data_IF_156420514912
#
_entry.id   IF_156420514912
#
_cell.length_a   1.000
_cell.length_b   1.000
_cell.length_c   1.000
_cell.angle_alpha   90.00
_cell.angle_beta   90.00
_cell.angle_gamma   90.00
#
_symmetry.space_group_name_H-M   'P 1'
#
loop_
_entity.id
_entity.type
_entity.pdbx_description
1 polymer ?
#
# COMPACT_ATOMS: atom_id res chain seq x y z
N UNK A 1 79.80 24.99 -29.39
CA UNK A 1 79.25 25.74 -28.36
C UNK A 1 78.12 26.95 -28.89
N UNK A 2 76.61 26.64 -28.37
CA UNK A 2 76.70 25.67 -26.95
C UNK A 2 75.09 24.69 -27.38
N UNK A 3 75.31 23.35 -26.60
CA UNK A 3 74.50 22.90 -26.42
C UNK A 3 73.13 22.98 -25.33
N UNK A 4 71.93 22.68 -25.59
CA UNK A 4 71.25 22.31 -24.55
C UNK A 4 70.42 20.87 -25.70
N UNK A 5 70.53 20.12 -24.04
CA UNK A 5 70.39 18.66 -23.60
C UNK A 5 68.53 18.17 -24.06
N UNK A 6 68.64 16.59 -24.15
CA UNK A 6 67.53 16.27 -24.63
C UNK A 6 66.74 16.08 -23.45
N UNK A 7 66.64 16.99 -22.26
CA UNK A 7 65.67 16.30 -21.14
C UNK A 7 64.62 17.32 -20.80
N UNK A 8 63.99 17.89 -21.92
CA UNK A 8 63.10 18.55 -21.27
C UNK A 8 61.99 18.25 -22.41
N UNK A 9 61.54 16.59 -23.56
CA UNK A 9 60.76 16.63 -23.88
C UNK A 9 60.05 15.03 -23.43
N UNK A 10 60.43 14.92 -22.07
CA UNK A 10 59.84 13.67 -21.04
C UNK A 10 58.86 14.02 -20.13
N UNK A 11 59.15 15.62 -19.85
CA UNK A 11 57.77 15.75 -18.52
C UNK A 11 57.24 16.51 -19.08
N UNK A 12 56.20 16.34 -20.35
CA UNK A 12 55.14 17.33 -20.52
C UNK A 12 54.09 16.26 -21.25
N UNK A 13 54.17 14.86 -21.03
CA UNK A 13 53.84 13.74 -21.14
C UNK A 13 52.81 13.38 -20.12
N UNK A 14 53.27 13.32 -19.24
CA UNK A 14 52.88 13.05 -17.91
C UNK A 14 51.78 13.80 -17.19
N UNK A 15 51.40 15.23 -17.44
CA UNK A 15 50.29 15.64 -17.26
C UNK A 15 48.84 16.00 -18.21
N UNK A 16 48.83 15.43 -18.54
CA UNK A 16 47.38 14.90 -19.94
C UNK A 16 47.09 13.38 -19.99
N UNK A 17 47.33 12.81 -19.23
CA UNK A 17 46.25 11.64 -18.91
C UNK A 17 45.29 12.53 -18.35
N UNK A 18 43.90 12.72 -18.86
CA UNK A 18 42.68 12.73 -18.20
C UNK A 18 42.18 10.94 -17.82
N UNK A 19 42.33 10.91 -16.39
CA UNK A 19 41.35 9.77 -15.98
C UNK A 19 40.44 9.80 -16.67
N UNK A 20 40.41 8.88 -17.97
CA UNK A 20 39.46 8.21 -18.36
C UNK A 20 39.39 7.46 -17.39
N UNK A 21 38.66 7.56 -16.56
CA UNK A 21 38.01 6.29 -15.91
C UNK A 21 36.37 6.31 -16.29
N UNK A 22 36.56 5.81 -17.72
CA UNK A 22 35.58 5.11 -17.72
C UNK A 22 35.14 4.46 -16.57
N UNK A 23 33.69 4.83 -15.96
CA UNK A 23 32.95 4.08 -15.58
C UNK A 23 32.88 3.01 -16.31
N UNK A 24 33.28 1.90 -16.54
CA UNK A 24 32.76 0.46 -16.50
C UNK A 24 31.32 0.19 -16.31
N UNK A 25 31.07 0.23 -17.39
CA UNK A 25 29.59 -0.40 -17.08
C UNK A 25 29.09 -1.64 -15.95
N UNK A 26 29.07 -0.88 -14.89
CA UNK A 26 28.54 -2.21 -14.11
C UNK A 26 28.06 -3.34 -14.18
N UNK A 27 29.27 -4.14 -14.36
CA UNK A 27 28.32 -5.79 -14.79
C UNK A 27 26.76 -6.38 -13.68
N UNK A 28 25.99 -7.05 -14.88
CA UNK A 28 25.24 -7.61 -14.25
C UNK A 28 24.82 -8.09 -13.32
N UNK A 29 25.93 -9.10 -12.37
CA UNK A 29 26.78 -9.51 -11.21
C UNK A 29 27.14 -8.60 -10.77
N UNK A 30 27.25 -7.68 -10.51
CA UNK A 30 27.54 -6.19 -9.87
C UNK A 30 26.57 -5.81 -9.14
N UNK A 31 25.60 -5.48 -10.07
CA UNK A 31 24.23 -4.98 -10.06
C UNK A 31 23.49 -5.93 -9.51
N UNK A 32 23.58 -7.04 -9.43
CA UNK A 32 22.64 -8.07 -8.35
C UNK A 32 23.75 -8.03 -7.37
N UNK A 33 24.74 -7.82 -6.52
CA UNK A 33 25.39 -8.38 -5.57
C UNK A 33 24.90 -6.90 -4.83
N UNK A 34 24.98 -5.68 -5.52
CA UNK A 34 24.05 -4.71 -4.90
C UNK A 34 23.02 -4.43 -4.53
N UNK A 35 22.19 -4.84 -5.19
CA UNK A 35 20.44 -5.75 -5.02
C UNK A 35 20.49 -6.66 -3.56
N UNK A 36 20.94 -7.24 -3.64
CA UNK A 36 21.55 -8.72 -2.37
C UNK A 36 21.73 -7.98 -1.47
N UNK A 37 22.77 -6.78 -1.72
CA UNK A 37 23.84 -6.00 -0.13
C UNK A 37 22.22 -5.19 0.50
N UNK A 38 21.82 -4.40 -0.67
CA UNK A 38 20.45 -3.44 -0.11
C UNK A 38 19.36 -3.99 0.87
N UNK A 39 19.17 -5.18 -0.10
CA UNK A 39 18.34 -6.28 0.43
C UNK A 39 18.29 -6.88 2.33
N UNK A 40 19.19 -7.54 2.26
CA UNK A 40 20.41 -7.85 3.46
C UNK A 40 20.11 -6.63 4.55
N UNK A 41 20.92 -5.61 3.82
CA UNK A 41 20.70 -4.41 5.03
C UNK A 41 19.20 -3.74 5.73
N UNK A 42 18.19 -4.10 4.69
CA UNK A 42 17.13 -3.42 4.96
C UNK A 42 16.37 -4.69 5.79
N UNK A 43 16.64 -5.81 5.28
CA UNK A 43 16.14 -7.06 6.20
C UNK A 43 16.36 -6.76 7.44
N UNK A 44 17.72 -6.41 8.27
CA UNK A 44 18.43 -6.23 9.33
C UNK A 44 18.14 -5.23 9.80
N UNK A 45 17.80 -4.20 9.10
CA UNK A 45 17.30 -2.60 9.68
C UNK A 45 15.80 -3.07 10.35
N UNK A 46 15.03 -3.84 9.47
CA UNK A 46 13.66 -4.41 9.88
C UNK A 46 13.35 -5.20 10.87
N UNK A 47 14.65 -6.18 11.44
CA UNK A 47 14.45 -7.02 12.35
C UNK A 47 14.53 -6.73 13.76
N UNK A 48 15.49 -5.41 13.55
CA UNK A 48 15.81 -4.41 14.48
C UNK A 48 14.71 -3.79 14.97
N UNK A 49 14.10 -2.93 14.14
CA UNK A 49 12.96 -2.01 14.19
C UNK A 49 11.96 -2.63 15.13
N UNK A 50 11.36 -4.04 14.54
CA UNK A 50 10.57 -4.44 15.16
C UNK A 50 10.23 -5.24 16.47
N UNK A 51 12.06 -5.85 16.17
CA UNK A 51 12.58 -6.66 17.52
C UNK A 51 12.43 -5.78 18.79
N UNK A 52 12.87 -4.58 18.30
CA UNK A 52 13.23 -3.44 19.67
C UNK A 52 12.35 -2.48 19.75
N UNK A 53 11.30 -2.50 19.30
CA UNK A 53 10.05 -1.62 18.88
C UNK A 53 9.56 -2.02 20.54
N UNK A 54 9.04 -2.98 21.38
CA UNK A 54 8.45 -2.92 22.44
C UNK A 54 9.43 -2.09 23.31
N UNK A 55 10.87 -2.66 23.37
CA UNK A 55 11.61 -1.45 24.42
C UNK A 55 11.62 -0.71 24.33
N UNK A 56 11.64 0.20 23.61
CA UNK A 56 11.25 1.37 22.97
C UNK A 56 10.36 1.85 23.61
N UNK A 57 9.22 1.35 23.70
CA UNK A 57 8.08 1.69 24.32
C UNK A 57 6.60 2.36 23.80
N UNK A 58 7.43 1.46 22.23
CA UNK A 58 5.81 1.49 21.22
C UNK A 58 4.93 -0.07 21.45
N UNK A 59 4.10 -0.03 20.99
CA UNK A 59 3.17 -1.56 20.82
C UNK A 59 3.99 -2.19 19.33
N UNK A 60 3.39 -3.28 19.32
CA UNK A 60 3.48 -4.10 17.89
C UNK A 60 1.98 -4.94 17.41
N UNK A 61 1.86 -4.13 16.44
CA UNK A 61 0.57 -4.65 16.30
C UNK A 61 0.27 -5.18 14.68
N UNK A 62 -0.15 -6.56 14.96
CA UNK A 62 -0.43 -7.46 13.67
C UNK A 62 -2.05 -7.31 13.58
N UNK A 63 -2.22 -6.90 12.42
CA UNK A 63 -3.70 -6.85 11.36
C UNK A 63 -3.82 -7.41 10.58
N UNK A 64 -4.62 -8.11 10.07
CA UNK A 64 -4.68 -8.58 8.81
C UNK A 64 -5.54 -7.77 7.81
N UNK A 65 -4.66 -8.17 6.60
CA UNK A 65 -5.69 -7.52 5.09
C UNK A 65 -6.05 -8.71 4.24
N UNK A 66 -6.47 -8.18 2.66
CA UNK A 66 -6.93 -9.03 1.98
C UNK A 66 -5.18 -9.77 1.42
N UNK A 67 -5.29 -11.04 1.12
CA UNK A 67 -3.84 -11.37 0.60
C UNK A 67 -4.07 -11.39 -1.19
N UNK A 68 -4.13 -10.47 -1.90
CA UNK A 68 -4.17 -9.99 -3.14
C UNK A 68 -3.48 -11.24 -3.54
N UNK A 69 -2.48 -12.56 -3.99
CA UNK A 69 -1.82 -13.33 -4.32
C UNK A 69 -3.18 -14.54 -4.24
N UNK A 70 -4.07 -14.35 -2.95
CA UNK A 70 -4.27 -15.76 -2.67
C UNK A 70 -5.93 -16.01 -3.43
N UNK A 71 -6.24 -15.06 -4.88
CA UNK A 71 -6.92 -15.14 -5.82
C UNK A 71 -6.26 -16.35 -6.80
N UNK A 72 -7.29 -16.77 -7.88
CA UNK A 72 -6.61 -17.28 -8.92
C UNK A 72 -5.65 -16.27 -9.75
N UNK A 73 -4.51 -16.49 -10.69
CA UNK A 73 -3.78 -15.60 -11.10
C UNK A 73 -4.83 -14.41 -12.07
N UNK A 74 -4.41 -13.28 -11.95
CA UNK A 74 -5.01 -11.99 -12.62
C UNK A 74 -4.81 -12.21 -14.31
N UNK A 75 -5.29 -11.57 -14.72
CA UNK A 75 -4.90 -11.33 -16.50
C UNK A 75 -5.28 -9.65 -16.37
N UNK A 76 -4.07 -9.35 -16.22
CA UNK A 76 -3.84 -7.39 -16.67
C UNK A 76 -3.78 -7.05 -18.23
N UNK A 77 -4.15 -7.88 -19.12
CA UNK A 77 -4.50 -8.15 -20.06
C UNK A 77 -5.54 -7.36 -20.26
N UNK A 78 -6.84 -8.01 -19.23
CA UNK A 78 -8.05 -7.45 -19.35
C UNK A 78 -7.81 -6.33 -18.15
N UNK A 79 -9.28 -5.63 -18.98
CA UNK A 79 -9.08 -3.96 -18.56
C UNK A 79 -10.05 -3.80 -16.96
N UNK A 80 -11.18 -4.39 -16.79
CA UNK A 80 -11.63 -4.66 -15.31
C UNK A 80 -11.10 -5.37 -14.43
N UNK A 81 -9.93 -5.74 -14.70
CA UNK A 81 -9.19 -6.98 -13.88
C UNK A 81 -8.39 -5.69 -13.51
N UNK A 82 -7.46 -4.99 -14.10
CA UNK A 82 -6.53 -4.18 -13.80
C UNK A 82 -7.01 -3.15 -12.56
N UNK A 83 -8.43 -2.34 -13.37
CA UNK A 83 -9.19 -1.23 -13.09
C UNK A 83 -9.35 -2.19 -11.23
N UNK A 84 -9.98 -3.33 -11.16
CA UNK A 84 -10.20 -3.97 -9.75
C UNK A 84 -8.90 -4.36 -8.98
N UNK A 85 -7.86 -4.63 -9.67
CA UNK A 85 -6.88 -5.04 -8.74
C UNK A 85 -5.93 -3.34 -8.61
N UNK A 86 -6.09 -2.39 -8.83
CA UNK A 86 -5.27 -0.86 -8.79
C UNK A 86 -6.25 -0.45 -7.54
N UNK A 87 -7.73 -0.77 -7.28
CA UNK A 87 -8.35 0.03 -6.48
C UNK A 87 -7.91 -1.01 -5.12
N UNK A 88 -7.99 -2.49 -5.31
CA UNK A 88 -7.77 -2.78 -4.38
C UNK A 88 -6.38 -2.87 -3.66
N UNK A 89 -4.97 -2.60 -4.53
CA UNK A 89 -3.43 -2.16 -4.02
C UNK A 89 -3.67 -1.18 -3.35
N UNK A 90 -4.80 -0.10 -3.49
CA UNK A 90 -4.35 1.38 -3.38
C UNK A 90 -5.06 1.56 -2.12
N UNK A 91 -5.96 0.86 -1.66
CA UNK A 91 -6.84 0.77 -0.75
C UNK A 91 -6.18 0.62 0.81
N UNK A 92 -6.28 2.11 1.40
CA UNK A 92 -5.44 1.68 3.25
C UNK A 92 -6.42 2.08 3.51
N UNK A 93 -6.55 1.31 4.64
CA UNK A 93 -7.40 1.75 5.91
C UNK A 93 -6.73 2.47 7.20
N UNK A 94 -7.54 3.93 7.53
CA UNK A 94 -6.46 4.47 8.12
C UNK A 94 -7.15 4.23 10.01
N UNK A 95 -6.25 4.24 10.63
CA UNK A 95 -7.02 4.23 12.36
C UNK A 95 -6.22 5.55 12.94
N UNK A 96 -7.29 7.13 13.25
CA UNK A 96 -6.70 8.09 13.70
C UNK A 96 -6.63 7.72 15.04
N UNK A 97 -5.47 8.36 15.89
CA UNK A 97 -5.33 8.36 17.45
C UNK A 97 -6.53 9.26 18.07
N UNK A 98 -7.20 9.17 19.07
CA UNK A 98 -8.58 9.69 19.60
C UNK A 98 -7.53 11.23 20.31
N UNK A 99 -7.14 11.19 21.28
CA UNK A 99 -6.95 12.13 21.71
C UNK A 99 -5.48 12.99 21.22
N UNK A 100 -4.79 12.80 20.04
CA UNK A 100 -3.26 13.24 19.76
C UNK A 100 -3.92 13.18 18.53
N UNK A 101 -3.35 14.72 18.02
CA UNK A 101 -3.53 14.88 16.31
C UNK A 101 -1.93 14.72 15.76
N UNK A 102 -2.14 13.93 14.55
CA UNK A 102 -1.05 12.66 14.13
C UNK A 102 -1.30 11.98 13.85
N UNK A 103 -0.71 10.93 15.32
CA UNK A 103 -0.47 9.82 15.47
C UNK A 103 -1.70 8.83 14.50
N UNK A 104 -1.41 8.16 13.63
CA UNK A 104 -2.49 6.76 13.20
C UNK A 104 -1.56 5.78 12.53
N UNK A 105 -2.68 5.14 12.31
CA UNK A 105 -2.16 3.29 11.77
C UNK A 105 -2.66 3.25 10.51
N UNK A 106 -1.69 3.24 9.20
CA UNK A 106 -2.32 2.71 8.18
C UNK A 106 -2.02 1.28 7.37
N UNK A 107 -2.95 0.29 7.90
CA UNK A 107 -3.08 -0.95 7.04
C UNK A 107 -3.79 -0.80 5.80
N UNK A 108 -3.11 -2.38 5.01
CA UNK A 108 -3.47 -2.36 3.49
C UNK A 108 -2.45 -2.28 2.36
N UNK A 109 -2.96 -2.44 1.33
CA UNK A 109 -1.95 -2.69 0.16
C UNK A 109 -1.49 -1.39 -0.44
N UNK A 110 -2.25 -0.11 -0.10
CA UNK A 110 -1.49 0.90 -0.51
C UNK A 110 -0.51 1.47 -0.50
N UNK A 111 -0.11 2.67 -0.98
CA UNK A 111 1.49 3.21 -0.54
C UNK A 111 1.41 3.97 0.39
N UNK A 112 2.32 3.61 1.75
CA UNK A 112 1.92 3.95 2.52
C UNK A 112 3.50 5.18 2.69
N UNK A 113 2.68 6.49 3.46
CA UNK A 113 3.45 7.83 3.51
C UNK A 113 4.79 7.09 4.50
N UNK A 114 6.56 7.79 4.35
CA UNK A 114 7.39 7.98 5.20
C UNK A 114 6.84 8.79 6.28
N UNK A 115 6.00 8.83 7.06
CA UNK A 115 5.61 9.79 8.29
C UNK A 115 5.56 8.87 9.59
N UNK A 116 6.66 9.79 10.15
CA UNK A 116 6.78 9.13 11.45
C UNK A 116 5.55 9.38 12.71
N UNK A 117 4.58 10.13 12.14
CA UNK A 117 3.15 9.89 12.35
C UNK A 117 1.79 9.02 11.82
N UNK A 118 2.38 8.79 10.60
CA UNK A 118 0.93 7.73 10.11
C UNK A 118 1.66 6.39 10.16
N UNK A 119 1.84 5.72 10.95
CA UNK A 119 2.99 4.34 10.52
C UNK A 119 2.28 3.42 9.61
N UNK A 120 2.84 2.42 8.59
CA UNK A 120 2.74 1.50 8.10
C UNK A 120 3.23 0.23 8.13
N UNK A 121 2.67 -0.66 7.23
CA UNK A 121 3.38 -2.31 7.74
C UNK A 121 4.82 -2.59 7.33
N UNK A 122 5.45 -2.93 8.37
CA UNK A 122 7.32 -2.90 8.10
C UNK A 122 7.61 -4.65 7.84
N UNK A 123 6.61 -5.39 8.24
CA UNK A 123 6.93 -6.72 7.68
C UNK A 123 5.33 -7.32 7.63
N UNK A 124 5.11 -8.05 6.74
CA UNK A 124 3.87 -8.61 6.68
C UNK A 124 4.25 -10.47 6.30
N UNK A 125 3.15 -11.32 6.82
CA UNK A 125 2.94 -12.50 6.12
C UNK A 125 2.12 -13.11 5.86
N UNK A 126 1.63 -14.02 4.78
CA UNK A 126 0.15 -14.70 3.54
C UNK A 126 -0.10 -15.98 4.67
N UNK A 127 -1.36 -15.99 4.90
CA UNK A 127 -2.22 -17.17 5.00
C UNK A 127 -3.53 -17.62 4.85
N UNK A 128 -3.65 -17.94 3.44
CA UNK A 128 -4.46 -18.41 2.93
C UNK A 128 -5.27 -16.47 2.14
N UNK A 129 -6.13 -16.68 2.63
CA UNK A 129 -6.46 -15.28 2.22
C UNK A 129 -6.56 -14.28 2.99
N UNK A 130 -5.59 -14.14 3.69
CA UNK A 130 -5.28 -13.10 5.26
C UNK A 130 -3.90 -13.12 4.55
N UNK A 131 -3.35 -11.31 4.84
CA UNK A 131 -2.34 -10.89 4.69
C UNK A 131 -2.16 -10.27 6.23
N UNK A 132 -1.11 -10.77 6.98
CA UNK A 132 -1.12 -10.52 7.81
C UNK A 132 0.23 -9.01 8.30
N UNK A 133 -0.18 -7.98 8.55
CA UNK A 133 0.71 -6.97 8.86
C UNK A 133 1.46 -6.61 10.12
N UNK A 134 2.85 -6.62 10.26
CA UNK A 134 2.96 -6.38 10.96
C UNK A 134 3.55 -4.24 11.35
N UNK A 135 3.36 -3.63 12.51
CA UNK A 135 3.64 -2.68 12.49
C UNK A 135 3.67 -1.88 14.09
N UNK A 136 4.71 -1.30 13.54
CA UNK A 136 5.09 -0.87 15.56
C UNK A 136 4.53 0.48 15.47
N UNK A 137 3.47 0.64 16.77
CA UNK A 137 2.72 1.87 16.93
C UNK A 137 2.97 2.69 18.05
N UNK A 138 2.54 3.67 18.29
CA UNK A 138 2.81 4.20 19.43
C UNK A 138 1.64 4.09 20.20
N UNK A 139 1.94 4.20 21.47
CA UNK A 139 0.59 3.24 22.68
C UNK A 139 -0.59 4.55 22.37
N UNK A 140 -2.00 4.16 23.00
CA UNK A 140 -2.81 4.88 22.37
C UNK A 140 -4.42 4.37 21.97
N UNK A 141 -5.32 4.93 22.03
CA UNK A 141 -6.57 4.70 21.57
C UNK A 141 -6.73 5.15 19.95
N UNK A 142 -7.24 4.41 18.92
CA UNK A 142 -7.50 4.49 17.93
C UNK A 142 -8.92 3.83 16.95
N UNK A 143 -8.95 4.95 16.05
CA UNK A 143 -10.05 4.80 15.60
C UNK A 143 -10.38 4.42 13.83
N UNK A 144 -10.72 3.43 13.68
CA UNK A 144 -10.87 3.31 12.16
C UNK A 144 -12.01 4.24 11.78
N UNK A 145 -11.43 5.73 10.98
CA UNK A 145 -12.73 6.13 10.56
C UNK A 145 -12.69 7.06 9.42
N UNK A 146 -10.99 6.60 8.33
CA UNK A 146 -10.45 7.07 7.44
C UNK A 146 -10.39 5.91 6.62
N UNK A 147 -10.52 5.79 5.00
CA UNK A 147 -10.10 5.20 4.06
C UNK A 147 -9.80 5.76 2.62
N UNK A 148 -8.31 5.75 2.29
CA UNK A 148 -7.87 6.17 0.46
C UNK A 148 -7.79 5.40 -0.01
N UNK A 149 -8.58 5.47 -0.91
CA UNK A 149 -7.90 4.62 -2.25
C UNK A 149 -7.90 4.94 -3.67
N UNK A 150 -7.94 4.64 -4.57
CA UNK A 150 -7.45 5.38 -6.07
C UNK A 150 -8.32 4.44 -6.89
N UNK A 151 -9.75 4.95 -7.72
CA UNK A 151 -10.48 4.52 -8.28
C UNK A 151 -10.46 4.99 -10.15
N UNK A 152 -9.78 3.66 -10.82
CA UNK A 152 -9.40 4.35 -12.11
C UNK A 152 -10.87 4.48 -12.79
N UNK A 153 -10.38 5.07 -14.29
CA UNK A 153 -11.75 5.37 -15.48
C UNK A 153 -13.00 5.90 -14.66
N UNK A 154 -12.95 6.72 -13.82
CA UNK A 154 -13.80 7.42 -13.26
C UNK A 154 -13.85 8.83 -13.10
N UNK A 155 -14.99 9.77 -14.02
CA UNK A 155 -14.96 11.29 -13.97
C UNK A 155 -15.12 11.45 -12.48
N UNK A 156 -15.07 13.02 -11.60
CA UNK A 156 -15.53 13.54 -10.94
C UNK A 156 -17.06 13.54 -11.22
N UNK A 157 -17.81 13.59 -10.27
CA UNK A 157 -19.41 14.17 -10.59
C UNK A 157 -19.44 15.37 -11.50
N UNK A 158 -20.30 15.27 -12.01
CA UNK A 158 -21.23 17.03 -12.42
C UNK A 158 -21.63 17.61 -11.57
N UNK A 159 -21.28 18.46 -11.04
CA UNK A 159 -21.92 19.39 -9.84
C UNK A 159 -22.06 20.92 -10.46
N UNK A 160 -23.34 21.08 -10.18
CA UNK A 160 -24.34 22.07 -10.59
C UNK A 160 -23.68 23.09 -9.82
N UNK A 161 -23.24 24.45 -10.25
CA UNK A 161 -22.95 25.75 -9.18
C UNK A 161 -24.33 25.98 -9.07
N UNK A 162 -25.07 26.13 -8.15
CA UNK A 162 -26.66 26.33 -7.66
C UNK A 162 -26.58 25.92 -5.41
N UNK A 163 -28.20 26.46 -5.32
CA UNK A 163 -28.44 26.22 -3.96
C UNK A 163 -28.80 24.98 -3.94
N UNK A 164 -28.22 23.92 -4.16
CA UNK A 164 -28.22 22.39 -4.14
C UNK A 164 -27.24 21.52 -3.42
N UNK A 165 -26.82 22.62 -2.20
CA UNK A 165 -25.75 22.03 -1.23
C UNK A 165 -26.99 21.34 -0.63
N UNK A 166 -26.74 20.09 0.31
CA UNK A 166 -27.35 19.42 1.37
C UNK A 166 -28.02 20.63 2.49
N UNK A 167 -28.93 20.78 3.24
CA UNK A 167 -29.44 21.22 4.35
C UNK A 167 -28.75 20.52 5.53
N UNK A 168 -28.17 21.50 6.07
CA UNK A 168 -26.88 21.31 7.87
C UNK A 168 -27.79 20.04 8.31
N UNK A 169 -29.18 19.99 8.50
CA UNK A 169 -29.71 18.75 8.76
C UNK A 169 -29.56 17.71 7.98
N UNK A 170 -29.42 17.78 6.58
CA UNK A 170 -29.66 16.31 6.05
C UNK A 170 -27.73 16.14 5.89
N UNK A 171 -26.32 17.34 6.19
CA UNK A 171 -25.58 16.70 6.33
C UNK A 171 -25.36 16.40 7.59
N UNK A 172 -26.79 16.52 8.52
CA UNK A 172 -26.30 15.70 9.82
C UNK A 172 -26.72 14.50 10.11
N UNK A 173 -27.34 13.80 9.34
CA UNK A 173 -28.05 12.53 8.94
C UNK A 173 -26.71 11.58 8.13
N UNK A 174 -25.93 12.25 7.33
CA UNK A 174 -24.61 11.80 6.94
C UNK A 174 -23.40 11.19 7.52
N UNK A 175 -22.88 9.53 7.41
CA UNK A 175 -22.09 8.51 8.25
C UNK A 175 -20.68 9.40 8.18
N UNK A 176 -21.02 10.06 7.05
CA UNK A 176 -19.45 10.60 6.58
C UNK A 176 -19.48 11.65 5.19
N UNK A 177 -18.14 11.83 4.71
CA UNK A 177 -17.90 12.42 3.58
C UNK A 177 -16.85 11.67 2.60
N UNK A 178 -16.81 11.83 1.48
CA UNK A 178 -15.66 12.08 0.55
C UNK A 178 -15.01 12.54 0.04
N UNK A 179 -14.05 12.92 0.06
CA UNK A 179 -13.39 13.93 -0.79
C UNK A 179 -12.79 13.35 -1.90
N UNK A 180 -12.98 14.08 -3.11
CA UNK A 180 -12.65 13.96 -4.90
C UNK A 180 -11.32 14.28 -5.11
N UNK A 181 -10.25 13.89 -5.35
CA UNK A 181 -9.15 14.52 -6.04
C UNK A 181 -9.25 13.67 -7.61
N UNK A 182 -9.20 14.82 -8.42
CA UNK A 182 -9.08 14.51 -9.68
C UNK A 182 -7.89 14.12 -10.10
N UNK A 183 -7.43 12.92 -10.68
CA UNK A 183 -6.11 12.32 -10.89
C UNK A 183 -6.25 11.92 -12.59
N UNK A 184 -5.10 11.47 -13.19
CA UNK A 184 -5.37 11.31 -15.21
C UNK A 184 -4.47 9.92 -15.03
N UNK A 185 -4.62 8.68 -15.26
CA UNK A 185 -3.92 7.47 -15.17
C UNK A 185 -3.57 7.63 -16.99
N UNK A 186 -2.61 6.45 -17.18
CA UNK A 186 -2.17 6.41 -18.52
C UNK A 186 -2.30 5.07 -18.45
N UNK A 187 -3.29 4.65 -19.51
CA UNK A 187 -3.97 3.13 -19.86
C UNK A 187 -3.00 2.63 -20.87
N UNK A 188 -2.85 1.63 -20.96
CA UNK A 188 -2.47 1.13 -22.27
C UNK A 188 -2.84 0.12 -22.91
N UNK A 189 -3.32 -0.16 -24.22
CA UNK A 189 -3.67 -1.36 -24.73
C UNK A 189 -3.35 -1.95 -25.91
N UNK A 190 -2.67 -3.21 -25.50
CA UNK A 190 -2.02 -3.86 -26.83
C UNK A 190 -2.97 -3.84 -27.69
N UNK A 191 -1.89 -3.81 -28.92
CA UNK A 191 -2.21 -3.93 -30.80
C UNK A 191 -2.90 -5.43 -30.89
N UNK A 192 -3.55 -5.68 -31.98
CA UNK A 192 -3.77 -6.85 -32.07
C UNK A 192 -2.49 -8.02 -32.76
N UNK A 193 -2.24 -8.84 -32.21
CA UNK A 193 -0.85 -9.46 -33.23
C UNK A 193 0.21 -8.66 -32.31
N UNK A 194 0.43 -8.05 -31.32
CA UNK A 194 1.67 -8.05 -30.54
C UNK A 194 2.02 -9.69 -29.80
N UNK A 195 3.15 -9.95 -29.47
CA UNK A 195 3.91 -11.18 -28.84
C UNK A 195 3.42 -10.86 -28.11
N UNK A 196 2.89 -11.74 -26.99
CA UNK A 196 2.75 -11.70 -25.47
C UNK A 196 4.31 -12.06 -25.10
N UNK A 197 4.52 -11.16 -24.12
CA UNK A 197 5.89 -11.48 -23.51
C UNK A 197 5.84 -13.11 -22.52
N UNK A 198 7.15 -14.01 -23.07
CA UNK A 198 7.33 -15.31 -22.67
C UNK A 198 6.64 -14.63 -21.12
N UNK A 199 5.81 -15.43 -20.16
CA UNK A 199 5.91 -15.83 -18.69
C UNK A 199 7.24 -15.73 -18.22
N UNK A 200 7.80 -14.76 -17.72
CA UNK A 200 9.02 -15.16 -17.10
C UNK A 200 8.64 -15.86 -15.49
N UNK A 201 9.14 -16.69 -14.89
CA UNK A 201 9.25 -17.37 -14.52
C UNK A 201 8.77 -16.64 -12.87
N UNK A 202 7.90 -17.01 -12.37
CA UNK A 202 7.74 -16.71 -11.47
C UNK A 202 8.48 -17.43 -10.27
N UNK A 203 8.92 -16.52 -9.97
CA UNK A 203 10.34 -17.16 -8.78
C UNK A 203 9.92 -16.80 -7.78
N UNK A 204 8.60 -15.99 -7.50
CA UNK A 204 8.33 -15.68 -6.43
C UNK A 204 9.30 -14.38 -5.52
N UNK A 205 10.37 -13.79 -6.34
CA UNK A 205 11.27 -12.52 -5.71
C UNK A 205 11.27 -11.80 -6.79
N UNK A 206 10.85 -11.62 -8.11
CA UNK A 206 11.05 -11.28 -8.95
C UNK A 206 11.35 -9.40 -9.27
N UNK A 207 11.68 -8.87 -10.57
CA UNK A 207 12.21 -7.65 -10.66
C UNK A 207 10.93 -6.82 -10.06
N UNK A 208 9.74 -7.09 -9.99
CA UNK A 208 8.66 -6.04 -9.23
C UNK A 208 8.40 -6.28 -7.22
N UNK A 209 9.49 -7.31 -6.93
CA UNK A 209 9.25 -6.55 -5.68
C UNK A 209 10.20 -5.99 -4.75
N UNK A 210 10.98 -5.51 -5.86
CA UNK A 210 12.02 -4.56 -5.36
C UNK A 210 11.75 -3.36 -5.09
N UNK A 211 11.89 -2.57 -3.36
CA UNK A 211 11.82 -1.24 -3.12
C UNK A 211 10.42 -0.93 -3.09
N UNK A 212 10.35 -1.95 -1.69
CA UNK A 212 9.42 -1.81 -0.06
C UNK A 212 9.26 -3.22 0.42
N UNK A 213 10.45 -3.17 1.07
CA UNK A 213 10.39 -4.38 1.83
C UNK A 213 9.32 -4.20 3.02
N UNK A 214 8.35 -5.20 2.52
CA UNK A 214 7.61 -6.36 3.73
C UNK A 214 8.02 -7.75 3.64
N UNK A 215 9.22 -7.52 4.28
CA UNK A 215 9.43 -9.36 3.81
C UNK A 215 8.93 -10.55 4.77
N UNK A 216 8.35 -11.09 3.82
CA UNK A 216 7.05 -11.72 3.35
C UNK A 216 6.84 -11.89 1.96
N UNK A 217 5.63 -13.78 2.29
CA UNK A 217 5.18 -13.65 1.45
C UNK A 217 4.32 -12.26 0.84
N UNK A 218 3.29 -12.55 -0.41
CA UNK A 218 2.28 -11.85 -0.64
C UNK A 218 2.69 -10.30 -1.93
N UNK A 219 3.50 -10.87 -2.77
CA UNK A 219 3.96 -9.61 -3.28
C UNK A 219 3.84 -10.28 -4.96
N UNK A 220 3.29 -11.48 -5.10
CA UNK A 220 3.21 -12.13 -6.34
C UNK A 220 2.28 -11.29 -7.55
N UNK A 221 1.18 -11.15 -7.24
CA UNK A 221 0.36 -10.24 -7.91
C UNK A 221 0.72 -9.15 -8.48
N UNK A 222 1.62 -8.30 -7.22
CA UNK A 222 2.47 -6.75 -7.47
C UNK A 222 3.45 -7.03 -8.59
N UNK A 223 4.07 -8.12 -8.61
CA UNK A 223 5.04 -8.03 -9.29
C UNK A 223 4.79 -8.50 -11.08
N UNK A 224 3.83 -9.60 -10.91
CA UNK A 224 3.03 -9.75 -12.40
C UNK A 224 2.31 -8.64 -12.75
N UNK A 225 2.05 -7.21 -11.64
CA UNK A 225 1.24 -5.86 -12.36
C UNK A 225 2.63 -5.14 -13.17
N UNK A 226 3.26 -5.05 -12.32
CA UNK A 226 4.57 -4.71 -12.32
C UNK A 226 5.10 -5.27 -13.81
N UNK A 227 5.86 -5.99 -14.11
CA UNK A 227 6.10 -6.73 -15.34
C UNK A 227 5.12 -6.66 -16.53
N UNK A 228 3.91 -6.69 -16.53
CA UNK A 228 3.07 -6.25 -17.34
C UNK A 228 3.26 -5.31 -17.61
N UNK A 229 2.99 -4.02 -16.98
CA UNK A 229 3.31 -2.21 -17.02
C UNK A 229 4.78 -2.09 -17.86
N UNK A 230 5.84 -2.29 -17.47
CA UNK A 230 6.71 -2.84 -18.31
C UNK A 230 7.00 -3.29 -19.43
N UNK A 231 6.38 -4.10 -19.47
CA UNK A 231 6.27 -5.10 -20.86
C UNK A 231 5.03 -4.17 -21.89
N UNK A 232 4.41 -3.59 -21.27
CA UNK A 232 3.16 -2.78 -22.68
C UNK A 232 3.63 -1.53 -22.67
N UNK A 233 4.77 -0.77 -21.53
CA UNK A 233 5.42 0.39 -21.94
C UNK A 233 6.52 0.34 -22.65
N UNK A 234 7.21 -0.86 -22.90
CA UNK A 234 8.47 -1.33 -23.99
C UNK A 234 7.35 -1.43 -24.90
N UNK A 235 6.19 -2.27 -25.17
CA UNK A 235 5.52 -2.62 -26.38
C UNK A 235 4.84 -0.93 -27.32
N UNK A 236 4.37 0.25 -26.39
CA UNK A 236 4.11 1.45 -26.68
C UNK A 236 5.69 2.20 -27.23
N UNK A 237 6.43 1.99 -27.11
CA UNK A 237 7.82 2.49 -27.58
C UNK A 237 8.04 2.20 -28.97
N UNK A 238 7.43 0.84 -29.16
CA UNK A 238 7.72 -0.26 -30.59
C UNK A 238 6.60 0.23 -31.71
N UNK A 239 5.66 0.43 -31.13
CA UNK A 239 4.35 1.16 -31.48
C UNK A 239 3.15 -0.20 -32.19
N UNK A 240 3.51 -0.85 -30.66
CA UNK A 240 2.59 -2.16 -30.66
C UNK A 240 1.61 -2.18 -29.26
N UNK A 241 1.58 -0.94 -28.57
CA UNK A 241 0.41 -0.82 -28.00
C UNK A 241 0.30 1.01 -28.07
N UNK A 242 -1.32 0.89 -27.88
CA UNK A 242 -1.68 2.33 -27.48
C UNK A 242 -2.00 2.73 -26.34
N UNK A 243 -1.53 4.44 -26.35
CA UNK A 243 -1.36 4.78 -24.51
C UNK A 243 -2.42 5.68 -24.73
N UNK A 244 -3.93 5.77 -23.99
CA UNK A 244 -4.75 7.25 -23.89
C UNK A 244 -4.61 7.44 -22.26
N UNK A 245 -4.88 8.59 -22.30
CA UNK A 245 -5.05 9.09 -20.69
C UNK A 245 -6.72 9.14 -20.69
N UNK A 246 -6.87 7.97 -19.57
CA UNK A 246 -8.12 8.31 -18.67
C UNK A 246 -8.55 9.17 -17.64
N UNK A 247 -9.40 9.60 -17.30
CA UNK A 247 -10.05 10.37 -15.66
C UNK A 247 -10.13 9.15 -14.65
N UNK A 248 -9.39 9.41 -13.62
CA UNK A 248 -9.68 8.83 -12.63
C UNK A 248 -9.55 9.66 -11.26
N UNK A 249 -10.15 8.99 -10.07
CA UNK A 249 -10.29 9.40 -8.97
C UNK A 249 -9.62 9.64 -7.87
N UNK A 250 -8.87 9.91 -6.77
CA UNK A 250 -8.10 9.49 -5.74
C UNK A 250 -9.30 9.74 -4.60
N UNK A 251 -9.47 8.94 -3.73
CA UNK A 251 -10.87 9.19 -2.73
C UNK A 251 -10.05 9.23 -1.34
N UNK A 252 -10.82 9.88 -0.70
CA UNK A 252 -10.20 9.84 0.84
C UNK A 252 -11.82 9.93 1.52
N UNK A 253 -12.15 8.89 1.95
CA UNK A 253 -13.34 8.95 2.74
C UNK A 253 -13.31 9.38 4.58
N UNK A 254 -13.69 10.39 4.99
CA UNK A 254 -13.42 10.50 6.67
C UNK A 254 -15.28 10.00 7.13
N UNK A 255 -15.71 9.40 7.72
CA UNK A 255 -16.59 9.11 8.26
C UNK A 255 -16.22 8.62 9.87
N UNK A 256 -17.31 8.79 10.74
CA UNK A 256 -17.71 8.13 12.46
C UNK A 256 -17.17 6.69 12.39
N UNK A 257 -16.28 6.92 13.41
CA UNK A 257 -15.61 5.63 13.72
C UNK A 257 -16.52 4.52 13.64
N UNK A 258 -16.04 3.26 12.57
CA UNK A 258 -16.55 1.76 12.86
C UNK A 258 -15.87 1.23 13.42
N UNK A 259 -14.83 0.84 14.00
CA UNK A 259 -14.23 0.36 15.15
C UNK A 259 -13.23 1.27 15.81
N UNK A 260 -12.83 0.65 17.51
CA UNK A 260 -11.46 0.97 18.28
C UNK A 260 -10.48 -0.14 18.41
N UNK A 261 -9.40 0.51 18.80
CA UNK A 261 -8.62 -0.78 19.48
C UNK A 261 -7.69 0.62 20.48
N UNK A 262 -7.71 -0.12 21.68
CA UNK A 262 -6.42 0.23 22.48
C UNK A 262 -5.18 -0.50 22.66
N UNK A 263 -4.29 0.34 22.52
CA UNK A 263 -2.59 -0.45 22.57
C UNK A 263 -2.02 0.36 23.33
N UNK A 264 -1.18 -0.25 23.99
CA UNK A 264 -0.21 -0.15 25.94
C UNK A 264 0.86 -0.26 25.26
N UNK A 265 2.20 0.27 25.93
CA UNK A 265 3.27 0.65 25.45
C UNK A 265 3.96 -0.91 25.96
N UNK A 266 4.73 -1.44 25.37
CA UNK A 266 5.77 -2.78 25.84
C UNK A 266 4.77 -4.09 25.12
N UNK A 267 3.57 -3.59 24.14
CA UNK A 267 2.94 -5.26 24.30
C UNK A 267 3.38 -5.59 22.81
N UNK A 268 2.40 -6.87 21.98
CA UNK A 268 2.36 -7.64 21.01
C UNK A 268 0.54 -7.46 21.15
N UNK A 269 0.13 -7.35 19.82
CA UNK A 269 -1.40 -7.19 19.81
C UNK A 269 -1.41 -7.94 18.39
N UNK A 270 -2.30 -8.75 18.37
CA UNK A 270 -2.87 -9.31 16.96
C UNK A 270 -4.61 -8.59 17.22
N UNK A 271 -4.88 -8.17 15.87
CA UNK A 271 -6.55 -7.68 15.77
C UNK A 271 -6.92 -8.22 14.55
N UNK A 272 -8.89 -7.54 14.97
CA UNK A 272 -9.22 -8.10 13.42
C UNK A 272 -8.88 -7.03 12.18
N UNK A 273 -8.89 -7.36 11.17
CA UNK A 273 -8.81 -6.28 10.01
C UNK A 273 -10.05 -6.35 9.57
N UNK A 274 -10.25 -5.13 8.18
CA UNK A 274 -11.15 -4.51 7.58
C UNK A 274 -11.05 -4.50 6.21
N UNK A 275 -12.05 -4.29 5.43
CA UNK A 275 -11.61 -3.99 4.02
C UNK A 275 -13.22 -3.50 3.41
N UNK A 276 -12.73 -2.91 2.58
CA UNK A 276 -13.57 -1.71 1.48
C UNK A 276 -13.97 -2.61 0.48
N UNK A 277 -15.30 -2.94 0.39
CA UNK A 277 -16.00 -3.94 -1.27
C UNK A 277 -15.75 -2.81 -1.72
N UNK A 278 -15.94 -3.27 -3.33
CA UNK A 278 -16.02 -2.63 -4.38
C UNK A 278 -17.01 -2.04 -4.96
N UNK A 279 -18.09 -2.45 -4.41
CA UNK A 279 -19.42 -1.56 -4.22
C UNK A 279 -19.94 -0.35 -2.80
N UNK A 280 -18.38 -0.05 -2.45
CA UNK A 280 -18.80 0.67 -1.00
C UNK A 280 -18.18 2.04 -1.52
N UNK A 281 -18.32 3.28 -1.00
CA UNK A 281 -18.71 3.82 -0.09
C UNK A 281 -20.77 4.15 -0.67
N UNK A 282 -21.51 4.06 0.14
CA UNK A 282 -22.88 4.58 -0.64
C UNK A 282 -23.06 5.89 -0.13
N UNK A 283 -23.16 6.45 -1.73
CA UNK A 283 -23.17 7.95 -2.05
C UNK A 283 -24.48 8.30 -3.24
N UNK A 284 -25.49 9.05 -2.48
CA UNK A 284 -26.25 9.81 -3.62
C UNK A 284 -25.67 10.75 -4.21
N UNK A 285 -26.37 10.46 -5.62
CA UNK A 285 -25.32 11.50 -6.94
C UNK A 285 -25.57 13.12 -5.80
N UNK A 286 -26.94 13.59 -5.49
CA UNK A 286 -27.42 14.58 -5.33
C UNK A 286 -26.74 15.34 -3.65
N UNK A 287 -26.05 14.23 -3.75
CA UNK A 287 -25.10 14.75 -2.25
C UNK A 287 -23.66 15.33 -2.32
N UNK A 288 -23.54 15.35 -3.61
CA UNK A 288 -21.90 15.88 -3.72
C UNK A 288 -22.05 18.02 -3.69
N UNK A 289 -20.98 18.23 -3.25
CA UNK A 289 -20.85 19.97 -3.23
C UNK A 289 -19.51 19.78 -3.52
N UNK A 290 -19.28 20.89 -4.50
CA UNK A 290 -17.58 21.97 -4.16
C UNK A 290 -17.62 22.71 -2.50
N UNK A 291 -16.15 22.03 -1.67
CA UNK A 291 -16.28 23.29 -1.07
C UNK A 291 -14.98 22.93 -0.94
N UNK A 292 -14.35 24.60 -0.56
CA UNK A 292 -12.79 25.06 -0.66
C UNK A 292 -12.46 24.48 -1.64
N UNK A 293 -12.85 24.54 -3.04
CA UNK A 293 -12.97 24.09 -4.35
C UNK A 293 -12.35 22.76 -4.82
N UNK A 294 -12.80 21.77 -4.03
CA UNK A 294 -12.59 20.55 -4.03
C UNK A 294 -14.20 19.35 -3.70
N UNK A 295 -14.34 18.96 -4.95
CA UNK A 295 -15.40 18.14 -5.09
C UNK A 295 -15.55 17.13 -3.58
N UNK A 296 -16.46 17.18 -2.84
CA UNK A 296 -16.76 16.18 -1.52
C UNK A 296 -18.65 16.00 -1.84
N UNK A 297 -18.70 14.52 -1.51
CA UNK A 297 -19.25 13.63 -2.05
C UNK A 297 -19.92 13.18 -0.12
N UNK A 298 -21.60 13.53 0.32
CA UNK A 298 -21.97 12.80 1.54
C UNK A 298 -22.25 11.51 1.57
N UNK A 299 -21.50 10.66 2.47
CA UNK A 299 -21.53 9.10 2.75
C UNK A 299 -22.87 8.90 3.35
N UNK A 300 -23.84 8.47 2.57
CA UNK A 300 -24.83 7.61 3.21
C UNK A 300 -24.82 6.17 4.64
N UNK A 301 -23.91 5.38 3.74
CA UNK A 301 -23.74 4.17 3.68
C UNK A 301 -22.52 3.94 3.70
N UNK A 302 -22.01 3.15 5.04
CA UNK A 302 -20.01 1.92 4.23
C UNK A 302 -20.41 1.17 5.08
N UNK A 303 -20.53 0.15 4.48
CA UNK A 303 -20.32 -1.21 4.82
C UNK A 303 -18.56 -2.00 4.36
N UNK A 304 -18.33 -2.47 5.61
CA UNK A 304 -16.74 -2.69 5.69
C UNK A 304 -17.07 -4.29 5.86
N UNK A 305 -16.45 -5.20 4.92
CA UNK A 305 -15.86 -6.47 5.38
C UNK A 305 -14.67 -6.24 6.60
N UNK A 306 -15.06 -7.52 7.64
CA UNK A 306 -14.74 -7.60 8.75
C UNK A 306 -13.38 -9.43 8.66
N UNK A 307 -12.65 -8.96 8.95
CA UNK A 307 -11.65 -10.06 8.54
C UNK A 307 -11.41 -10.54 10.18
N UNK A 308 -11.87 -11.24 11.06
CA UNK A 308 -11.77 -12.07 11.94
C UNK A 308 -9.98 -12.55 11.91
N UNK A 309 -9.09 -12.19 12.75
CA UNK A 309 -8.09 -12.83 13.19
C UNK A 309 -7.89 -14.07 14.17
N UNK A 310 -6.78 -14.77 14.09
CA UNK A 310 -6.94 -15.70 15.06
C UNK A 310 -5.15 -16.33 15.85
N UNK A 311 -5.18 -16.19 15.88
CA UNK A 311 -3.70 -16.88 16.62
C UNK A 311 -3.47 -17.92 16.43
N UNK A 312 -4.28 -18.98 16.31
CA UNK A 312 -3.85 -20.00 16.21
C UNK A 312 -3.24 -20.19 14.70
N UNK A 313 -4.45 -19.48 13.42
CA UNK A 313 -3.94 -19.04 11.89
C UNK A 313 -3.17 -18.34 11.55
N UNK A 314 -2.89 -17.50 12.75
CA UNK A 314 -1.45 -16.93 12.29
C UNK A 314 -0.28 -17.47 12.76
N UNK A 315 -0.34 -18.79 13.59
CA UNK A 315 1.27 -18.91 13.53
C UNK A 315 1.01 -20.43 13.10
N UNK A 316 0.17 -20.46 12.04
CA UNK A 316 0.38 -21.32 10.77
C UNK A 316 1.11 -20.52 9.41
N UNK A 317 1.07 -19.29 9.60
CA UNK A 317 1.40 -18.42 8.46
C UNK A 317 3.44 -18.56 8.98
N UNK A 318 3.74 -18.10 7.63
CA UNK A 318 5.58 -18.42 7.10
C UNK A 318 5.68 -17.56 8.65
N UNK A 319 6.76 -17.87 9.16
CA UNK A 319 7.15 -17.26 10.77
C UNK A 319 8.36 -16.35 10.20
N UNK A 320 8.69 -14.91 11.20
CA UNK A 320 9.58 -14.60 10.87
C UNK A 320 10.76 -14.57 10.84
N UNK A 321 11.32 -16.04 11.53
CA UNK A 321 12.14 -16.68 11.36
C UNK A 321 12.51 -17.51 10.22
N UNK A 322 11.37 -17.86 9.39
CA UNK A 322 11.75 -17.92 7.67
C UNK A 322 12.23 -17.04 7.00
N UNK A 323 12.27 -15.99 7.23
CA UNK A 323 12.88 -14.39 6.92
C UNK A 323 14.09 -14.29 7.37
N UNK A 324 14.28 -15.20 8.37
CA UNK A 324 16.02 -14.82 8.60
C UNK A 324 15.76 -13.77 9.82
N UNK A 325 14.60 -13.67 10.53
CA UNK A 325 14.31 -11.96 11.48
C UNK A 325 14.03 -12.55 12.99
N UNK A 326 15.32 -13.16 13.42
CA UNK A 326 14.89 -13.92 14.65
C UNK A 326 14.14 -12.53 15.81
N UNK A 327 15.00 -11.40 16.03
CA UNK A 327 14.27 -10.80 16.61
C UNK A 327 12.84 -10.19 16.69
N UNK A 328 12.38 -9.95 15.53
CA UNK A 328 10.95 -10.20 15.32
C UNK A 328 10.14 -11.26 15.64
N UNK A 329 10.91 -12.08 15.53
CA UNK A 329 10.36 -13.69 15.80
C UNK A 329 9.65 -13.77 17.68
N UNK A 330 11.10 -13.47 18.01
CA UNK A 330 11.19 -13.07 19.49
C UNK A 330 9.72 -12.23 20.04
N UNK A 331 10.04 -11.21 19.29
CA UNK A 331 9.06 -9.60 19.66
C UNK A 331 7.79 -10.13 19.75
N UNK A 332 7.25 -11.49 18.96
CA UNK A 332 6.01 -11.64 18.26
C UNK A 332 5.72 -13.15 19.23
N UNK A 333 6.81 -13.52 19.89
CA UNK A 333 6.24 -14.73 20.97
C UNK A 333 4.92 -14.84 21.69
N UNK A 334 5.02 -13.66 22.26
CA UNK A 334 3.82 -13.36 23.29
C UNK A 334 2.75 -12.72 23.05
N UNK A 335 2.37 -12.86 21.97
CA UNK A 335 0.98 -11.89 20.89
C UNK A 335 0.55 -12.48 21.64
N UNK A 336 -0.87 -11.27 21.94
CA UNK A 336 -2.13 -11.31 22.27
C UNK A 336 -3.45 -11.17 21.08
N UNK A 337 -4.21 -11.84 21.36
CA UNK A 337 -5.78 -11.46 20.60
C UNK A 337 -6.06 -10.59 21.45
N UNK A 338 -6.83 -9.34 21.05
CA UNK A 338 -7.27 -8.39 21.37
C UNK A 338 -8.44 -8.52 20.14
N UNK A 339 -9.63 -8.43 20.41
CA UNK A 339 -10.89 -7.95 19.54
C UNK A 339 -10.72 -6.24 19.43
N UNK A 340 -11.23 -5.73 18.05
CA UNK A 340 -11.72 -4.02 18.27
C UNK A 340 -13.39 -4.28 18.89
N UNK A 341 -13.00 -2.97 19.92
CA UNK A 341 -14.73 -2.37 19.76
C UNK A 341 -15.55 -1.93 19.05
N UNK A 342 -16.59 -2.83 18.00
CA UNK A 342 -17.13 -2.45 16.89
C UNK A 342 -18.17 -1.47 17.70
N UNK A 343 -18.51 0.10 16.41
CA UNK A 343 -19.41 0.75 16.72
C UNK A 343 -20.92 0.46 16.14
N UNK A 344 -20.78 -0.57 15.29
CA UNK A 344 -21.73 -0.83 14.52
C UNK A 344 -22.40 -2.19 14.54
N UNK A 345 -23.16 -2.70 14.30
CA UNK A 345 -23.55 -4.21 14.61
C UNK A 345 -23.16 -4.71 13.18
N UNK A 346 -23.20 -6.17 12.99
CA UNK A 346 -23.20 -6.57 11.59
C UNK A 346 -24.68 -6.11 10.62
N UNK A 347 -24.54 -6.63 9.33
CA UNK A 347 -25.71 -5.96 8.49
C UNK A 347 -26.66 -6.44 8.55
N UNK A 348 -26.63 -8.10 8.99
CA UNK A 348 -27.35 -9.54 9.24
C UNK A 348 -26.62 -10.58 9.88
N UNK A 349 -27.97 -11.44 10.79
CA UNK A 349 -27.14 -12.56 11.06
C UNK A 349 -26.41 -13.50 10.22
N UNK A 350 -27.01 -13.62 9.19
CA UNK A 350 -26.60 -14.46 7.79
C UNK A 350 -25.38 -13.48 7.10
N UNK A 351 -25.02 -12.66 7.32
CA UNK A 351 -23.45 -11.97 6.83
C UNK A 351 -22.87 -11.20 7.95
N UNK A 352 -22.71 -12.00 9.23
CA UNK A 352 -21.94 -11.57 10.61
C UNK A 352 -20.62 -10.88 10.33
N UNK A 353 -19.83 -11.11 9.03
CA UNK A 353 -18.52 -10.76 8.78
C UNK A 353 -18.75 -8.83 7.94
N UNK A 354 -20.08 -8.37 7.53
CA UNK A 354 -20.65 -7.13 6.70
C UNK A 354 -20.82 -6.34 8.09
N UNK A 355 -19.85 -5.49 8.22
CA UNK A 355 -20.68 -4.01 9.02
C UNK A 355 -20.62 -3.36 8.28
N UNK A 356 -21.96 -2.65 8.60
CA UNK A 356 -22.83 -1.76 8.02
C UNK A 356 -23.08 -0.60 9.21
N UNK A 357 -21.92 0.49 8.92
CA UNK A 357 -22.49 1.78 9.40
C UNK A 357 -23.33 2.90 8.49
N UNK A 358 -24.10 3.14 9.17
CA UNK A 358 -25.32 3.95 8.80
C UNK A 358 -25.32 5.09 9.52
N UNK A 359 -25.55 6.26 9.90
CA UNK A 359 -26.10 7.32 11.11
C UNK A 359 -27.32 6.74 11.70
N UNK A 360 -27.58 6.48 13.02
CA UNK A 360 -28.78 6.14 13.42
C UNK A 360 -29.77 7.68 13.50
N UNK A 361 -30.78 7.58 13.23
CA UNK A 361 -31.48 8.84 13.40
C UNK A 361 -32.27 8.87 14.76
#
# INVERSE_FOLDING_TARGET
>A
MPSFPVLVRACLIAFLAPVLAFAEPVSDSELAARAAAMRERHREHIDGLLGDARQQGLALLVIPTVNLDAAPRRDFDDEATRDRYLRERSTLLRWNHTSEKGPAISAGQGDHKPDLLDVGPSFQTPRGKLLYQVIPVWPGEYRLNRITYHQPRTELPDIEPGPGSLSSADRLKKIGMAELGYAVDRDFKRTAGAPQSEQEADDGLGQGCEVLLRLGGGCDEAAREFRWWIDVERAFKQGKADAARVPAIDVDLAFSPIAAIKLEAGEAVLTDGFVLPVDQPVITPDSCEVMAADPICFIDAITLKHLPASLDDFRQAPSAADFKMPKLEAALRDLVYRAPTLYFKPQSDAAPDLIRAVREE
#
